data_IF_771706255534
#
_entry.id   IF_771706255534
#
_cell.length_a   1.000
_cell.length_b   1.000
_cell.length_c   1.000
_cell.angle_alpha   90.00
_cell.angle_beta   90.00
_cell.angle_gamma   90.00
#
_symmetry.space_group_name_H-M   'P 1'
#
loop_
_entity.id
_entity.type
_entity.pdbx_description
1 polymer ?
#
# COMPACT_ATOMS: atom_id res chain seq x y z
N UNK A 1 -11.09 -3.51 -7.42
CA UNK A 1 -11.71 -2.27 -7.77
C UNK A 1 -11.27 -2.21 -8.58
N UNK A 2 -11.36 -2.65 -10.17
CA UNK A 2 -11.07 -2.40 -11.16
C UNK A 2 -11.03 -1.27 -12.24
N UNK A 3 -12.17 -0.85 -11.63
CA UNK A 3 -13.06 0.40 -12.24
C UNK A 3 -12.47 1.58 -11.34
N UNK A 4 -11.78 1.67 -10.34
CA UNK A 4 -11.26 2.80 -9.39
C UNK A 4 -9.98 3.03 -10.20
N UNK A 5 -9.99 3.87 -10.81
CA UNK A 5 -8.88 4.55 -12.00
C UNK A 5 -7.99 5.56 -11.33
N UNK A 6 -9.04 6.60 -10.93
CA UNK A 6 -8.34 8.03 -10.26
C UNK A 6 -8.14 7.62 -8.83
N UNK A 7 -8.84 6.97 -7.76
CA UNK A 7 -8.55 6.21 -6.52
C UNK A 7 -6.75 5.69 -6.91
N UNK A 8 -6.63 4.37 -8.01
CA UNK A 8 -5.55 4.09 -8.16
C UNK A 8 -4.51 5.13 -8.73
N UNK A 9 -4.46 5.78 -9.60
CA UNK A 9 -4.09 7.08 -10.19
C UNK A 9 -3.17 8.08 -8.84
N UNK A 10 -4.05 8.65 -7.69
CA UNK A 10 -4.16 8.91 -6.27
C UNK A 10 -2.85 8.16 -5.53
N UNK A 11 -3.63 7.11 -5.07
CA UNK A 11 -2.77 5.84 -4.89
C UNK A 11 -0.98 5.80 -5.23
N UNK A 12 -0.87 5.51 -6.56
CA UNK A 12 0.26 5.42 -6.93
C UNK A 12 1.31 6.81 -6.85
N UNK A 13 0.31 7.78 -7.33
CA UNK A 13 1.05 9.46 -6.71
C UNK A 13 1.71 9.21 -5.40
N UNK A 14 1.00 8.82 -4.48
CA UNK A 14 1.86 9.21 -3.13
C UNK A 14 2.76 8.08 -3.21
N UNK A 15 3.03 7.27 -3.69
CA UNK A 15 4.23 6.31 -3.10
C UNK A 15 5.47 6.60 -4.32
N UNK A 16 4.62 7.22 -5.30
CA UNK A 16 5.75 7.84 -6.41
C UNK A 16 7.20 8.30 -5.96
N UNK A 17 6.81 9.09 -5.12
CA UNK A 17 8.66 10.07 -4.73
C UNK A 17 9.31 9.65 -3.76
N UNK A 18 9.14 8.07 -3.59
CA UNK A 18 9.62 7.12 -2.75
C UNK A 18 9.94 6.10 -3.25
N UNK A 19 9.79 5.54 -4.51
CA UNK A 19 10.57 4.37 -5.24
C UNK A 19 11.94 4.43 -5.26
N UNK A 20 12.65 5.41 -5.68
CA UNK A 20 13.97 5.40 -6.45
C UNK A 20 13.94 4.29 -7.76
N UNK A 21 15.26 4.02 -8.10
CA UNK A 21 14.84 3.41 -9.41
C UNK A 21 14.95 1.78 -9.69
N UNK A 22 14.79 1.08 -8.27
CA UNK A 22 14.71 -0.60 -8.62
C UNK A 22 13.88 -0.71 -7.10
N UNK A 23 12.53 -0.45 -6.83
CA UNK A 23 11.61 -0.88 -5.84
C UNK A 23 11.33 -2.24 -5.90
N UNK A 24 10.68 -3.04 -4.67
CA UNK A 24 9.71 -3.89 -4.62
C UNK A 24 8.78 -3.36 -4.47
N UNK A 25 7.37 -3.82 -4.78
CA UNK A 25 5.90 -3.93 -4.24
C UNK A 25 5.81 -5.23 -3.47
N UNK A 26 5.45 -5.35 -2.36
CA UNK A 26 4.45 -6.39 -2.11
C UNK A 26 3.21 -6.52 -1.92
N UNK A 27 3.00 -7.81 -2.46
CA UNK A 27 1.49 -7.99 -2.34
C UNK A 27 0.75 -7.53 -3.62
N UNK A 28 1.49 -7.30 -4.76
CA UNK A 28 1.31 -6.54 -6.07
C UNK A 28 -0.19 -6.74 -6.13
N UNK A 29 -1.14 -7.67 -5.69
CA UNK A 29 -2.57 -8.63 -6.88
C UNK A 29 -2.07 -8.28 -7.89
N UNK A 30 -2.91 -8.16 -8.25
CA UNK A 30 -2.72 -7.97 -10.14
C UNK A 30 -2.24 -7.27 -10.57
N UNK A 31 -1.18 -6.59 -10.16
CA UNK A 31 -0.27 -5.78 -10.62
C UNK A 31 -0.56 -4.45 -11.42
N UNK A 32 -1.83 -3.93 -10.87
CA UNK A 32 -2.50 -2.12 -10.85
C UNK A 32 -1.88 -0.79 -10.37
N UNK A 33 -1.05 -0.90 -9.95
CA UNK A 33 -0.21 -0.02 -8.94
C UNK A 33 1.18 -0.12 -9.88
N UNK A 34 1.93 -1.11 -10.02
CA UNK A 34 2.93 -1.69 -10.84
C UNK A 34 3.11 -1.35 -12.49
N UNK A 35 1.60 -1.15 -12.84
CA UNK A 35 1.51 -1.06 -14.31
C UNK A 35 1.63 0.46 -14.53
N UNK A 36 0.52 1.45 -13.33
CA UNK A 36 0.82 3.24 -13.51
C UNK A 36 2.50 3.50 -13.37
N UNK A 37 3.23 3.01 -12.49
CA UNK A 37 4.43 3.24 -11.81
C UNK A 37 5.52 2.91 -13.52
N UNK A 38 5.04 1.84 -14.41
CA UNK A 38 5.93 1.81 -15.22
C UNK A 38 5.70 2.66 -16.55
N UNK A 39 4.24 3.44 -16.73
CA UNK A 39 3.63 4.55 -17.05
C UNK A 39 4.97 5.58 -16.98
N UNK A 40 5.29 6.10 -15.44
CA UNK A 40 5.82 7.01 -14.92
C UNK A 40 7.70 6.61 -15.38
N UNK A 41 7.89 5.63 -16.44
CA UNK A 41 9.23 5.45 -16.77
C UNK A 41 10.38 5.05 -15.43
N UNK A 42 9.65 4.08 -14.73
CA UNK A 42 10.49 3.32 -13.59
C UNK A 42 11.19 2.57 -14.74
N UNK A 43 12.58 2.37 -14.17
CA UNK A 43 13.60 1.13 -15.13
C UNK A 43 13.75 0.02 -14.87
N UNK A 44 13.22 0.16 -13.17
CA UNK A 44 13.41 -1.84 -12.53
C UNK A 44 12.28 -1.79 -11.68
N UNK A 45 11.58 -2.76 -11.80
CA UNK A 45 10.49 -3.18 -10.52
C UNK A 45 10.53 -4.74 -10.47
N UNK A 46 10.12 -4.94 -9.34
CA UNK A 46 10.13 -6.01 -8.44
C UNK A 46 8.56 -6.34 -8.14
N UNK A 47 7.95 -6.87 -8.71
CA UNK A 47 6.12 -7.12 -7.61
C UNK A 47 6.41 -8.75 -7.28
N UNK A 48 5.77 -8.63 -6.31
CA UNK A 48 5.55 -9.92 -5.48
C UNK A 48 3.98 -10.34 -4.98
N UNK A 49 4.02 -11.27 -5.09
CA UNK A 49 2.83 -12.42 -4.39
C UNK A 49 2.81 -13.62 -3.62
N UNK A 50 2.38 -13.47 -2.87
CA UNK A 50 2.58 -14.79 -2.09
C UNK A 50 1.74 -15.95 -2.78
N UNK A 51 0.57 -15.64 -3.14
CA UNK A 51 -0.83 -16.89 -3.52
C UNK A 51 -0.32 -17.32 -5.02
N UNK A 52 -0.08 -18.37 -5.06
CA UNK A 52 0.32 -18.90 -6.86
C UNK A 52 -0.39 -18.70 -7.86
N UNK A 53 -2.35 -18.57 -8.18
CA UNK A 53 -2.83 -17.70 -8.78
C UNK A 53 -2.60 -16.65 -9.07
N UNK A 54 -2.33 -15.31 -8.39
CA UNK A 54 -1.69 -14.28 -8.49
C UNK A 54 -0.57 -13.70 -8.90
N UNK A 55 0.35 -14.84 -8.38
CA UNK A 55 1.95 -14.92 -8.81
C UNK A 55 1.76 -15.18 -10.54
N UNK A 56 1.00 -15.90 -10.92
CA UNK A 56 1.11 -16.83 -12.23
C UNK A 56 0.50 -15.50 -13.39
N UNK A 57 -0.69 -14.43 -12.39
CA UNK A 57 -1.82 -13.54 -13.19
C UNK A 57 -0.50 -12.54 -13.61
N UNK A 58 0.28 -11.86 -12.52
CA UNK A 58 1.52 -11.28 -13.00
C UNK A 58 2.55 -11.95 -13.77
N UNK A 59 3.22 -12.74 -13.93
CA UNK A 59 3.89 -13.35 -14.61
C UNK A 59 3.40 -13.14 -16.26
N UNK A 60 2.22 -13.29 -16.00
CA UNK A 60 1.51 -13.16 -17.77
C UNK A 60 1.21 -11.95 -18.12
N UNK A 61 0.79 -11.16 -16.93
CA UNK A 61 0.64 -9.48 -17.12
C UNK A 61 1.83 -9.07 -18.04
N UNK A 62 2.91 -9.36 -17.13
CA UNK A 62 4.37 -8.81 -17.57
C UNK A 62 5.24 -9.43 -18.38
N UNK A 63 4.91 -10.39 -19.06
CA UNK A 63 5.81 -11.30 -19.99
C UNK A 63 6.61 -10.89 -20.79
N UNK A 64 6.22 -9.13 -21.36
CA UNK A 64 6.62 -8.80 -22.13
C UNK A 64 7.47 -7.22 -22.05
N UNK A 65 7.97 -7.41 -20.29
CA UNK A 65 8.11 -5.85 -19.84
C UNK A 65 9.28 -6.59 -19.17
N UNK A 66 11.00 -6.56 -19.47
CA UNK A 66 12.11 -6.46 -19.06
C UNK A 66 12.32 -5.95 -17.76
N UNK A 67 11.90 -4.23 -17.54
CA UNK A 67 12.04 -3.74 -16.48
C UNK A 67 11.11 -4.64 -15.51
N UNK A 68 10.37 -5.95 -15.69
CA UNK A 68 9.48 -6.41 -14.07
C UNK A 68 9.94 -7.66 -13.83
N UNK A 69 10.39 -7.76 -12.48
CA UNK A 69 10.86 -9.16 -12.04
C UNK A 69 9.74 -9.18 -11.44
N UNK A 70 9.54 -10.97 -11.79
CA UNK A 70 8.12 -11.36 -10.99
C UNK A 70 8.40 -12.39 -9.94
N UNK A 71 8.13 -11.92 -8.18
CA UNK A 71 8.85 -13.23 -7.62
C UNK A 71 7.71 -13.63 -6.38
N UNK A 72 8.00 -14.83 -6.05
CA UNK A 72 7.07 -15.13 -4.75
C UNK A 72 7.85 -14.79 -3.76
N UNK A 73 7.45 -14.00 -2.65
CA UNK A 73 8.20 -13.24 -1.83
C UNK A 73 7.00 -13.14 -0.45
N UNK A 74 7.72 -13.86 0.78
CA UNK A 74 6.39 -13.59 2.32
C UNK A 74 7.27 -12.38 2.51
N UNK A 75 6.11 -11.29 3.05
CA UNK A 75 6.80 -10.13 3.77
C UNK A 75 7.36 -10.40 4.75
N UNK A 76 7.42 -11.63 5.37
CA UNK A 76 8.19 -11.88 6.91
C UNK A 76 9.48 -12.04 6.46
N UNK A 77 9.52 -12.55 5.13
CA UNK A 77 10.86 -12.53 4.81
C UNK A 77 10.93 -12.24 3.53
N UNK A 78 11.48 -11.24 3.41
CA UNK A 78 11.91 -10.36 1.96
C UNK A 78 13.34 -10.51 1.51
N UNK A 79 13.19 -11.10 0.27
CA UNK A 79 14.36 -11.35 -0.42
C UNK A 79 14.89 -10.95 -1.41
N UNK A 80 16.14 -11.02 -2.39
CA UNK A 80 16.62 -10.65 -3.61
C UNK A 80 17.02 -8.87 -3.67
N UNK A 81 16.92 -8.11 -2.72
CA UNK A 81 17.63 -6.69 -2.58
C UNK A 81 18.95 -6.98 -3.12
N UNK A 82 19.76 -5.74 -3.10
CA UNK A 82 19.49 -4.77 -2.68
C UNK A 82 18.28 -3.80 -3.59
N UNK A 83 17.05 -3.61 -2.97
CA UNK A 83 15.79 -2.47 -3.22
C UNK A 83 16.00 -1.05 -3.02
N UNK A 84 15.44 -0.15 -3.79
CA UNK A 84 15.57 1.15 -3.67
C UNK A 84 14.62 1.65 -2.63
N UNK A 85 13.54 1.24 -2.13
CA UNK A 85 12.18 1.18 -1.94
C UNK A 85 11.57 -0.52 -1.47
N UNK A 86 11.05 -0.22 -0.83
CA UNK A 86 9.79 -1.76 -0.23
C UNK A 86 8.56 -0.69 -0.24
N UNK A 87 7.77 -1.16 -0.76
CA UNK A 87 5.96 -0.15 -1.05
C UNK A 87 4.99 -1.40 -0.79
N UNK A 88 4.23 -1.23 0.23
CA UNK A 88 2.90 -2.13 0.38
C UNK A 88 1.93 -1.06 0.23
N UNK A 89 0.41 -1.79 0.10
CA UNK A 89 -0.67 -1.14 0.30
C UNK A 89 -1.53 -2.52 0.64
N UNK A 90 -2.42 -2.35 1.72
CA UNK A 90 -3.33 -3.18 2.00
C UNK A 90 -2.73 -4.65 2.40
N UNK A 91 -1.23 -4.48 2.74
CA UNK A 91 -0.58 -6.06 3.04
C UNK A 91 -0.47 -6.24 4.80
N UNK A 92 -0.01 -5.18 5.51
CA UNK A 92 0.39 -5.35 6.58
C UNK A 92 -0.62 -5.84 7.85
N UNK A 93 -2.06 -5.23 7.64
CA UNK A 93 -3.00 -5.38 7.98
C UNK A 93 -3.13 -7.33 8.12
N UNK A 94 -2.92 -7.68 7.27
CA UNK A 94 -3.13 -9.25 7.02
C UNK A 94 -1.81 -9.73 7.98
N UNK A 95 -0.93 -9.22 8.07
CA UNK A 95 0.28 -9.96 8.72
C UNK A 95 0.10 -10.12 10.58
N UNK A 96 -0.10 -11.10 11.02
CA UNK A 96 -0.14 -11.35 12.23
C UNK A 96 1.68 -10.22 13.36
N UNK A 97 2.47 -10.43 12.65
CA UNK A 97 4.15 -9.89 13.13
C UNK A 97 4.37 -9.07 12.00
N UNK A 98 3.38 -7.63 12.02
CA UNK A 98 4.27 -6.78 11.13
C UNK A 98 5.31 -5.78 11.25
N UNK A 99 5.73 -6.18 12.75
CA UNK A 99 7.14 -5.60 13.00
C UNK A 99 8.31 -6.37 12.40
N UNK A 100 8.26 -7.61 12.48
CA UNK A 100 8.85 -8.73 11.52
C UNK A 100 8.96 -8.28 10.07
N UNK A 101 7.85 -8.22 9.32
CA UNK A 101 7.52 -7.21 8.24
C UNK A 101 8.10 -6.32 7.54
N UNK A 102 8.23 -5.56 8.74
CA UNK A 102 9.13 -4.35 8.57
C UNK A 102 10.56 -4.22 8.44
N UNK A 103 10.83 -5.02 9.86
CA UNK A 103 12.47 -5.63 9.58
C UNK A 103 12.60 -6.27 8.51
N UNK A 104 12.09 -7.26 7.97
CA UNK A 104 12.82 -7.83 6.82
C UNK A 104 12.89 -7.03 5.81
N UNK A 105 11.80 -6.05 5.63
CA UNK A 105 11.57 -5.04 4.27
C UNK A 105 12.84 -4.46 4.31
N UNK A 106 13.06 -3.80 5.53
CA UNK A 106 14.24 -2.91 5.72
C UNK A 106 15.16 -3.40 5.38
N UNK A 107 15.71 -4.54 5.79
CA UNK A 107 17.16 -5.43 5.61
C UNK A 107 17.71 -5.33 4.34
N UNK A 108 15.99 -5.59 3.34
CA UNK A 108 16.61 -5.52 1.46
C UNK A 108 16.64 -4.35 1.20
N UNK A 109 16.73 -3.10 1.45
CA UNK A 109 16.89 -1.80 1.18
C UNK A 109 17.81 -1.33 1.23
N UNK A 110 18.55 -0.09 0.49
CA UNK A 110 19.95 0.34 0.51
C UNK A 110 19.90 1.09 1.33
N UNK A 111 21.10 1.45 2.00
CA UNK A 111 20.85 2.93 2.60
C UNK A 111 20.28 3.85 1.83
N UNK A 112 19.60 5.18 2.65
CA UNK A 112 18.99 5.95 2.34
C UNK A 112 17.51 5.91 1.52
N UNK A 113 17.51 4.71 1.17
CA UNK A 113 15.92 3.88 0.39
C UNK A 113 14.83 4.35 1.47
N UNK A 114 13.72 3.75 0.82
CA UNK A 114 12.72 4.04 1.60
C UNK A 114 11.76 2.69 2.22
N UNK A 115 11.13 2.53 3.06
CA UNK A 115 10.01 1.47 3.43
C UNK A 115 8.62 2.49 3.02
N UNK A 116 7.74 1.97 2.45
CA UNK A 116 5.99 2.94 2.42
C UNK A 116 5.54 1.67 3.03
N UNK A 117 4.42 2.05 3.71
CA UNK A 117 3.42 1.56 4.37
C UNK A 117 2.09 2.10 3.65
N UNK A 118 0.79 1.61 3.08
CA UNK A 118 -0.36 2.04 3.05
C UNK A 118 -1.83 0.93 3.31
N UNK A 119 -1.86 1.43 4.50
CA UNK A 119 -2.93 0.64 5.26
C UNK A 119 -3.98 1.21 5.82
N UNK A 120 -5.70 0.67 6.02
CA UNK A 120 -6.69 0.50 6.42
C UNK A 120 -6.89 1.48 7.69
N UNK A 121 -7.14 2.44 8.19
CA UNK A 121 -7.30 2.96 9.59
C UNK A 121 -8.57 3.16 10.15
N UNK A 122 -8.25 3.05 11.69
CA UNK A 122 -9.15 2.85 12.73
C UNK A 122 -9.88 1.69 12.65
N UNK A 123 -9.50 0.97 14.16
CA UNK A 123 -10.46 -0.38 14.62
C UNK A 123 -11.69 -0.64 14.38
N UNK A 124 -12.02 1.15 14.87
CA UNK A 124 -13.65 0.67 15.09
C UNK A 124 -14.45 0.78 13.69
N UNK A 125 -13.72 1.04 12.33
CA UNK A 125 -14.61 0.83 10.91
C UNK A 125 -14.47 -1.13 10.61
N UNK A 126 -13.46 -1.46 11.25
CA UNK A 126 -13.02 -3.37 11.30
C UNK A 126 -14.68 -3.34 10.32
N UNK A 127 -14.76 -4.32 9.77
CA UNK A 127 -16.01 -4.83 9.28
C UNK A 127 -16.16 -5.77 9.16
N UNK A 128 -17.03 -6.74 8.57
CA UNK A 128 -17.00 -8.26 8.47
C UNK A 128 -16.63 -8.40 7.03
N UNK A 129 -16.26 -7.66 5.93
CA UNK A 129 -15.79 -7.65 4.94
C UNK A 129 -14.05 -7.74 5.08
N UNK A 130 -13.43 -6.71 6.19
CA UNK A 130 -12.65 -7.13 6.24
C UNK A 130 -12.08 -8.23 6.74
N UNK A 131 -12.66 -8.99 8.12
CA UNK A 131 -12.16 -9.82 8.88
C UNK A 131 -12.63 -11.17 7.00
N UNK A 132 -13.25 -11.14 6.34
CA UNK A 132 -13.56 -12.02 5.01
C UNK A 132 -11.89 -11.88 4.51
N UNK A 133 -11.86 -11.02 4.29
CA UNK A 133 -10.47 -10.45 3.31
C UNK A 133 -8.82 -11.06 4.15
N UNK A 134 -9.45 -11.63 5.36
CA UNK A 134 -7.99 -11.88 6.52
C UNK A 134 -7.50 -10.83 7.12
N UNK A 135 -8.33 -9.58 7.46
CA UNK A 135 -7.38 -8.69 8.21
C UNK A 135 -7.63 -8.62 9.14
N UNK A 136 -6.62 -8.67 10.08
CA UNK A 136 -6.62 -9.01 11.40
C UNK A 136 -6.48 -7.81 12.44
N UNK A 137 -5.62 -6.37 11.63
CA UNK A 137 -6.33 -5.34 12.32
C UNK A 137 -6.67 -3.85 11.27
N UNK A 138 -6.69 -2.99 12.01
CA UNK A 138 -6.70 -1.83 11.21
C UNK A 138 -5.65 -0.91 12.11
N UNK A 139 -5.53 0.80 11.29
CA UNK A 139 -3.98 1.21 12.00
C UNK A 139 -4.33 2.74 12.70
N UNK A 140 -3.99 3.34 13.52
CA UNK A 140 -3.96 4.91 13.63
C UNK A 140 -2.44 5.37 13.07
N UNK A 141 -2.67 6.66 12.85
CA UNK A 141 -1.15 6.77 13.20
C UNK A 141 -0.13 6.91 13.93
N UNK A 142 -0.65 6.38 15.12
CA UNK A 142 0.22 6.18 16.60
C UNK A 142 0.44 4.25 16.50
N UNK A 143 -0.43 3.74 16.09
CA UNK A 143 -0.14 2.03 15.69
C UNK A 143 1.09 2.02 14.83
N UNK A 144 0.59 2.44 13.36
CA UNK A 144 1.59 2.32 12.81
C UNK A 144 3.16 2.97 12.99
N UNK A 145 3.27 3.96 13.39
CA UNK A 145 4.35 4.49 13.92
C UNK A 145 4.95 3.45 14.94
N UNK A 146 4.36 3.08 15.99
CA UNK A 146 4.77 1.95 16.62
C UNK A 146 5.28 0.75 16.01
N UNK A 147 4.96 0.47 15.26
CA UNK A 147 5.21 -0.74 14.06
C UNK A 147 6.67 -0.63 13.96
N UNK A 148 6.78 0.64 13.19
CA UNK A 148 8.00 1.30 12.21
C UNK A 148 9.23 1.33 13.72
N UNK A 149 8.51 2.22 14.56
CA UNK A 149 9.99 2.07 15.63
C UNK A 149 10.49 0.78 16.35
N UNK A 150 9.65 -0.37 16.36
CA UNK A 150 9.86 -1.36 16.97
C UNK A 150 10.34 -2.18 15.97
N UNK A 151 10.62 -2.11 14.42
CA UNK A 151 11.21 -2.66 13.55
C UNK A 151 12.85 -2.04 13.39
N UNK A 152 12.46 -0.62 14.06
CA UNK A 152 13.93 0.02 13.90
C UNK A 152 13.82 1.07 13.01
N UNK A 153 12.76 1.45 12.77
CA UNK A 153 12.40 2.15 11.42
C UNK A 153 11.99 3.98 12.14
N UNK A 154 12.35 5.19 11.86
CA UNK A 154 11.69 6.48 12.28
C UNK A 154 10.82 7.13 10.92
N UNK A 155 9.99 6.98 10.76
CA UNK A 155 9.22 7.12 10.05
C UNK A 155 8.87 8.67 10.31
N UNK A 156 9.38 9.03 8.54
CA UNK A 156 9.23 10.60 8.52
C UNK A 156 7.76 11.36 7.64
N UNK A 157 6.93 10.32 7.61
CA UNK A 157 6.05 11.01 7.41
C UNK A 157 4.49 9.72 8.26
N UNK A 158 3.55 10.46 8.39
CA UNK A 158 2.23 9.59 8.73
C UNK A 158 1.44 10.66 8.58
N UNK A 159 0.30 9.90 7.63
CA UNK A 159 -0.66 10.64 7.62
C UNK A 159 -2.00 10.11 7.11
N UNK A 160 -3.40 10.34 7.70
CA UNK A 160 -4.24 9.81 7.28
C UNK A 160 -4.67 10.17 5.76
N UNK A 161 -5.51 9.27 4.82
CA UNK A 161 -5.61 9.53 3.26
C UNK A 161 -6.95 9.23 2.84
N UNK A 162 -7.89 9.93 2.17
CA UNK A 162 -8.84 9.75 1.96
C UNK A 162 -9.86 9.63 3.33
N UNK A 163 -10.10 11.03 3.56
CA UNK A 163 -10.95 11.30 4.30
C UNK A 163 -12.23 11.25 4.14
N UNK A 164 -12.94 11.25 3.23
CA UNK A 164 -14.29 10.99 2.68
C UNK A 164 -15.12 9.51 2.56
N UNK A 165 -13.32 8.90 2.37
CA UNK A 165 -13.97 7.32 2.08
C UNK A 165 -14.12 6.76 4.03
N UNK A 166 -13.14 7.30 4.55
CA UNK A 166 -13.80 6.91 6.25
C UNK A 166 -15.26 6.71 6.29
N UNK A 167 -16.16 7.80 6.43
CA UNK A 167 -17.85 7.72 6.50
C UNK A 167 -18.30 7.14 5.59
N UNK A 168 -17.58 6.79 4.45
CA UNK A 168 -18.53 5.62 3.16
C UNK A 168 -18.48 4.45 3.98
N UNK A 169 -16.74 4.09 4.23
CA UNK A 169 -16.87 2.30 4.32
C UNK A 169 -17.26 2.26 5.92
N UNK A 170 -17.39 3.13 6.64
CA UNK A 170 -18.30 2.77 7.95
C UNK A 170 -19.47 3.00 7.71
N UNK A 171 -20.26 3.57 7.01
CA UNK A 171 -21.75 3.26 7.22
C UNK A 171 -22.25 2.07 5.78
N UNK A 172 -20.97 2.25 4.71
CA UNK A 172 -21.86 1.15 3.75
C UNK A 172 -21.40 -0.32 3.85
N UNK A 173 -20.00 -0.54 4.64
CA UNK A 173 -19.78 -1.65 4.85
C UNK A 173 -19.80 -2.14 6.08
N UNK A 174 -19.74 -1.07 7.35
CA UNK A 174 -19.39 -1.97 8.54
C UNK A 174 -20.94 -1.52 9.17
N UNK A 175 -21.76 -0.65 8.61
CA UNK A 175 -23.54 -0.75 9.18
C UNK A 175 -24.42 -1.93 8.77
N UNK A 176 -24.43 -1.09 7.22
CA UNK A 176 -24.84 -2.01 6.11
C UNK A 176 -24.47 -3.13 6.00
N UNK A 177 -23.73 -3.61 6.02
CA UNK A 177 -22.65 -5.06 5.68
C UNK A 177 -22.67 -4.99 4.15
N UNK A 178 -22.88 -4.14 3.61
CA UNK A 178 -22.74 -3.95 1.99
C UNK A 178 -20.77 -4.88 1.42
N UNK A 179 -20.81 -4.96 0.51
CA UNK A 179 -19.14 -5.53 -0.21
C UNK A 179 -19.18 -4.49 -0.78
N UNK A 180 -18.12 -4.29 -1.52
CA UNK A 180 -17.53 -3.01 -2.28
C UNK A 180 -17.89 -3.75 -3.50
N UNK A 181 -18.42 -2.80 -4.52
CA UNK A 181 -18.79 -3.46 -6.14
C UNK A 181 -18.27 -2.57 -7.15
N UNK A 182 -18.00 -3.27 -8.51
CA UNK A 182 -18.43 -2.37 -9.32
C UNK A 182 -19.23 -1.64 -10.37
N UNK A 183 -20.47 -0.91 -9.45
CA UNK A 183 -21.67 -0.31 -9.95
C UNK A 183 -21.52 1.28 -10.45
N UNK A 184 -22.78 1.75 -10.96
CA UNK A 184 -22.76 3.00 -11.33
C UNK A 184 -22.06 4.23 -10.02
N UNK A 185 -22.56 3.92 -8.51
CA UNK A 185 -21.88 3.89 -7.33
C UNK A 185 -20.04 4.91 -7.61
N UNK A 186 -19.91 3.50 -7.54
CA UNK A 186 -18.19 3.96 -8.05
C UNK A 186 -18.13 4.16 -8.95
N UNK A 187 -17.98 4.82 -10.07
CA UNK A 187 -18.09 5.54 -11.19
C UNK A 187 -17.85 7.11 -10.91
N UNK A 188 -19.42 7.70 -10.00
CA UNK A 188 -19.56 8.76 -9.60
C UNK A 188 -18.07 9.16 -8.49
N UNK A 189 -18.47 8.29 -7.68
CA UNK A 189 -17.28 8.28 -6.46
C UNK A 189 -15.61 8.35 -7.04
N UNK A 190 -15.37 7.17 -7.81
CA UNK A 190 -14.40 7.59 -8.71
C UNK A 190 -13.73 8.48 -9.45
N UNK A 191 -15.17 9.20 -10.05
CA UNK A 191 -14.98 10.60 -10.87
C UNK A 191 -14.92 11.73 -10.16
N UNK A 192 -15.56 12.35 -8.91
CA UNK A 192 -15.92 13.00 -8.29
C UNK A 192 -15.59 13.46 -7.31
N UNK A 193 -15.57 12.36 -6.05
CA UNK A 193 -15.40 12.42 -4.68
C UNK A 193 -13.68 12.25 -4.65
N UNK A 194 -13.09 11.05 -5.41
CA UNK A 194 -12.03 10.89 -5.11
C UNK A 194 -10.86 11.80 -5.99
N UNK A 195 -11.09 12.61 -7.26
CA UNK A 195 -10.10 13.72 -7.56
C UNK A 195 -10.45 15.19 -6.69
N UNK A 196 -11.56 15.47 -6.01
CA UNK A 196 -11.90 16.14 -5.06
C UNK A 196 -11.20 16.17 -3.50
N UNK A 197 -11.21 15.01 -3.00
CA UNK A 197 -10.70 14.50 -1.87
C UNK A 197 -8.98 14.63 -2.54
N UNK A 198 -8.38 14.26 -3.31
CA UNK A 198 -6.84 14.32 -3.60
C UNK A 198 -6.47 15.70 -3.73
N UNK A 199 -7.07 16.66 -4.35
CA UNK A 199 -6.89 18.01 -4.57
C UNK A 199 -6.97 18.78 -3.34
N UNK A 200 -7.95 18.33 -2.55
CA UNK A 200 -8.04 19.02 -1.10
C UNK A 200 -6.74 18.74 -0.31
N UNK A 201 -6.58 17.30 -0.09
CA UNK A 201 -5.66 16.99 0.78
C UNK A 201 -3.80 17.01 0.29
N UNK A 202 -4.01 17.82 -0.81
CA UNK A 202 -2.98 17.89 -1.56
C UNK A 202 -2.42 19.10 -0.54
N UNK A 203 -3.25 19.60 -0.06
CA UNK A 203 -3.42 20.96 0.62
C UNK A 203 -3.08 20.95 1.80
N UNK A 204 -4.52 19.92 2.60
CA UNK A 204 -4.25 20.19 4.19
C UNK A 204 -4.43 18.33 4.37
N UNK A 205 -3.51 17.94 5.35
CA UNK A 205 -3.28 16.84 5.75
C UNK A 205 -4.95 16.51 7.08
N UNK A 206 -5.86 15.84 6.40
CA UNK A 206 -7.08 15.32 7.06
C UNK A 206 -6.67 14.60 8.61
N UNK A 207 -7.51 15.63 9.88
CA UNK A 207 -6.90 14.65 10.90
C UNK A 207 -7.83 13.01 11.28
N UNK A 208 -8.09 12.51 10.13
CA UNK A 208 -9.03 11.54 10.05
C UNK A 208 -8.87 10.75 8.54
N UNK A 209 -9.00 9.60 8.05
CA UNK A 209 -9.18 9.43 6.70
C UNK A 209 -9.25 7.32 6.73
N UNK A 210 -9.60 6.89 5.36
CA UNK A 210 -9.97 6.10 5.28
C UNK A 210 -8.64 4.83 5.85
N UNK A 211 -7.92 5.30 5.46
CA UNK A 211 -6.24 4.48 5.77
C UNK A 211 -5.56 5.45 5.77
N UNK A 212 -4.33 5.11 6.46
CA UNK A 212 -2.38 5.59 7.00
C UNK A 212 -2.04 5.75 5.96
N UNK A 213 -1.06 6.47 6.04
CA UNK A 213 0.08 6.50 5.07
C UNK A 213 1.11 6.40 5.87
N UNK A 214 2.32 5.72 5.95
CA UNK A 214 3.53 5.65 6.80
C UNK A 214 4.57 5.24 5.94
N UNK A 215 5.88 6.35 6.05
CA UNK A 215 7.37 6.03 4.72
C UNK A 215 8.07 6.47 6.00
N UNK A 216 8.99 5.70 6.38
CA UNK A 216 10.35 5.90 6.88
C UNK A 216 11.80 5.85 5.85
N UNK A 217 13.23 6.21 6.09
CA UNK A 217 14.43 6.34 5.83
C UNK A 217 14.56 4.66 5.88
N UNK A 218 15.81 4.01 5.74
CA UNK A 218 16.40 3.21 6.32
C UNK A 218 17.61 4.00 6.48
N UNK A 219 18.31 3.99 6.98
CA UNK A 219 20.06 4.52 7.69
C UNK A 219 20.52 3.07 8.29
N UNK A 220 21.38 2.79 7.47
CA UNK A 220 22.16 1.85 8.18
C UNK A 220 23.17 2.67 8.93
N UNK A 221 23.38 2.20 10.15
CA UNK A 221 24.20 2.65 10.86
C UNK A 221 26.04 2.17 10.70
N UNK A 222 26.83 3.37 10.53
CA UNK A 222 28.07 2.63 9.84
C UNK A 222 28.55 2.14 11.14
N UNK A 223 29.05 0.98 10.83
CA UNK A 223 29.81 0.11 12.25
C UNK A 223 30.64 0.16 12.75
#
# INVERSE_FOLDING_TARGET
LTLAINYRRWLTSLAAPYLGDNPLEIGSGNGDYAAEWLKSGIKSLTVSELEPARLDGLRQRFSGDDRVHVRRIDATNVDGGPYSAVVSFNVLEHIANDVQALRSAAAQVIDGGRIFAYVPAFNFALSNFDRQLGHVRRYTKSTISNAFEQAGLTPEVVRYVNAPGLPAWFIGMKLLGLTPGNGPLLRVWDGAVIPMARAVEGWIHPPFGQSVLAVAQVRRREA
#
